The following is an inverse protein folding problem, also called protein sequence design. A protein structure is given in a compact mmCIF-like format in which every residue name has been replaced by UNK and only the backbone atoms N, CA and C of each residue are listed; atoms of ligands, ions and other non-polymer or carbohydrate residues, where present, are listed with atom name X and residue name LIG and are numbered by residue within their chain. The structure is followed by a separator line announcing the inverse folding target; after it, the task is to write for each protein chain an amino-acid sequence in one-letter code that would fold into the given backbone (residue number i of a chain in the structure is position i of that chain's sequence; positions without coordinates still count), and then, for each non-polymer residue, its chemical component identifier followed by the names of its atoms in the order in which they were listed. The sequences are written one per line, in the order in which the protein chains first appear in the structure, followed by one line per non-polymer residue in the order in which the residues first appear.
data_IF_359581768293
#
_entry.id   IF_359581768293
#
_cell.length_a   1.000
_cell.length_b   1.000
_cell.length_c   1.000
_cell.angle_alpha   90.00
_cell.angle_beta   90.00
_cell.angle_gamma   90.00
#
_symmetry.space_group_name_H-M   'P 1'
#
loop_
_entity.id
_entity.type
_entity.pdbx_description
1 polymer ?
#
# COMPACT_ATOMS: atom_id res chain seq x y z
N UNK A 1 -10.43 5.08 12.33
CA UNK A 1 -10.02 4.39 10.92
C UNK A 1 -10.23 2.98 10.49
N UNK A 2 -10.77 1.91 9.83
CA UNK A 2 -10.11 1.11 9.29
C UNK A 2 -9.24 1.27 8.31
N UNK A 3 -7.91 1.42 8.24
CA UNK A 3 -6.99 0.93 7.16
C UNK A 3 -6.86 0.32 6.39
N UNK A 4 -7.01 -0.73 7.10
CA UNK A 4 -6.30 -2.35 5.88
C UNK A 4 -8.02 -2.96 5.66
N UNK A 5 -9.43 -3.12 6.67
CA UNK A 5 -10.02 -3.42 5.76
C UNK A 5 -10.55 -2.67 4.27
N UNK A 6 -10.28 -2.82 3.12
CA UNK A 6 -10.47 -2.67 1.57
C UNK A 6 -10.32 -3.68 0.73
N UNK A 7 -11.22 -3.03 -0.43
CA UNK A 7 -11.49 -4.28 -1.51
C UNK A 7 -10.16 -4.86 -2.14
N UNK A 8 -10.39 -6.19 -1.70
CA UNK A 8 -8.90 -6.95 -2.69
C UNK A 8 -8.99 -7.21 -3.57
N UNK A 9 -10.25 -7.42 -4.33
CA UNK A 9 -10.29 -7.45 -5.47
C UNK A 9 -10.44 -6.65 -6.73
N UNK A 10 -9.51 -7.06 -8.27
CA UNK A 10 -9.90 -5.86 -9.03
C UNK A 10 -11.36 -5.92 -9.54
N UNK A 11 -10.91 -4.70 -9.74
CA UNK A 11 -10.36 -3.30 -10.12
C UNK A 11 -10.03 -2.23 -9.54
N UNK A 12 -10.53 -2.92 -7.85
CA UNK A 12 -10.27 -1.56 -7.13
C UNK A 12 -9.13 -1.44 -6.31
N UNK A 13 -8.50 -2.91 -5.87
CA UNK A 13 -6.86 -2.84 -6.16
C UNK A 13 -6.57 -3.06 -7.68
N UNK A 14 -5.22 -2.45 -8.43
CA UNK A 14 -4.73 -2.14 -9.65
C UNK A 14 -4.00 -3.39 -9.27
N UNK A 15 -3.56 -3.82 -8.63
CA UNK A 15 -2.89 -5.30 -8.10
C UNK A 15 -3.33 -6.86 -8.26
N UNK A 16 -2.80 -8.06 -8.09
CA UNK A 16 -3.35 -8.62 -7.08
C UNK A 16 -2.94 -8.57 -5.45
N UNK A 17 -4.02 -8.62 -5.16
CA UNK A 17 -3.94 -8.76 -3.28
C UNK A 17 -2.70 -9.48 -2.92
N UNK A 18 -2.08 -9.02 -2.32
CA UNK A 18 -0.61 -9.58 -1.69
C UNK A 18 -0.97 -10.12 -0.09
N UNK A 19 -0.19 -11.22 -0.16
CA UNK A 19 -0.68 -11.68 1.61
C UNK A 19 -0.62 -10.98 2.35
N UNK A 20 0.38 -10.14 2.72
CA UNK A 20 0.28 -9.19 3.79
C UNK A 20 -1.14 -7.67 3.66
N UNK A 21 -1.60 -8.18 2.45
CA UNK A 21 -2.76 -6.81 2.21
C UNK A 21 -3.90 -7.93 3.16
N UNK A 22 -3.77 -9.16 2.87
CA UNK A 22 -4.89 -10.02 3.30
C UNK A 22 -4.50 -10.54 4.77
N UNK A 23 -3.49 -10.38 5.59
CA UNK A 23 -3.46 -10.73 6.52
C UNK A 23 -3.23 -9.46 7.51
N UNK A 24 -3.09 -8.03 6.92
CA UNK A 24 -3.14 -7.13 7.39
C UNK A 24 -4.92 -6.51 7.68
N UNK A 25 -5.78 -7.43 6.62
CA UNK A 25 -7.11 -6.67 7.05
C UNK A 25 -7.43 -7.95 7.89
N UNK A 26 -7.01 -9.08 7.59
CA UNK A 26 -7.21 -10.63 8.78
C UNK A 26 -7.65 -9.72 10.19
N UNK A 27 -6.12 -9.06 10.46
CA UNK A 27 -5.96 -9.17 11.67
C UNK A 27 -6.36 -7.38 12.33
N UNK A 28 -6.99 -6.27 10.87
CA UNK A 28 -7.98 -5.73 11.79
C UNK A 28 -9.69 -6.13 11.85
N UNK A 29 -10.07 -7.10 11.25
CA UNK A 29 -11.04 -7.90 11.19
C UNK A 29 -11.03 -7.93 12.80
N UNK A 30 -10.11 -9.39 13.26
CA UNK A 30 -9.93 -9.86 14.43
C UNK A 30 -10.19 -8.61 15.61
N UNK A 31 -9.20 -7.85 15.40
CA UNK A 31 -9.23 -6.33 16.40
C UNK A 31 -10.59 -5.60 16.79
N UNK A 32 -10.94 -5.81 15.73
CA UNK A 32 -12.63 -4.94 15.21
C UNK A 32 -13.77 -5.84 15.97
N UNK A 33 -13.50 -7.12 16.22
CA UNK A 33 -14.53 -8.14 16.89
C UNK A 33 -14.31 -8.56 17.67
N UNK A 34 -13.18 -8.70 18.40
CA UNK A 34 -12.64 -9.31 19.52
C UNK A 34 -12.81 -7.50 20.55
N UNK A 35 -12.57 -6.54 20.20
CA UNK A 35 -12.57 -5.19 21.02
C UNK A 35 -10.97 -4.95 21.47
N UNK A 36 -10.26 -5.29 21.30
CA UNK A 36 -9.08 -5.35 21.43
C UNK A 36 -7.73 -5.11 20.20
N UNK A 37 -7.52 -3.70 20.87
CA UNK A 37 -6.60 -3.11 19.80
C UNK A 37 -5.48 -3.40 19.55
N UNK A 38 -4.39 -3.92 20.90
CA UNK A 38 -3.32 -5.13 21.23
C UNK A 38 -4.18 -6.10 22.26
N UNK A 39 -3.61 -8.04 21.62
CA UNK A 39 -3.79 -8.92 22.67
C UNK A 39 -2.99 -9.15 23.58
N UNK A 40 -3.34 -8.96 24.66
CA UNK A 40 -2.64 -9.85 26.10
C UNK A 40 -1.76 -10.78 25.93
N UNK A 41 -0.40 -10.74 27.03
CA UNK A 41 0.44 -11.92 26.02
C UNK A 41 -0.36 -13.45 26.38
N UNK A 42 -1.33 -13.58 27.27
CA UNK A 42 -1.68 -14.72 27.44
C UNK A 42 -2.80 -15.47 26.42
N UNK A 43 -3.23 -13.94 25.75
CA UNK A 43 -4.29 -14.44 24.14
C UNK A 43 -3.76 -14.57 23.39
N UNK A 44 -2.24 -14.15 22.98
CA UNK A 44 -1.68 -13.75 21.74
C UNK A 44 -1.57 -15.17 20.72
N UNK A 45 -1.74 -16.01 21.32
CA UNK A 45 -2.19 -17.36 20.35
C UNK A 45 -3.35 -17.37 19.93
N UNK A 46 -4.06 -17.64 20.89
CA UNK A 46 -5.50 -17.28 20.27
C UNK A 46 -5.77 -16.32 18.52
N UNK A 47 -5.32 -15.11 19.09
CA UNK A 47 -5.16 -13.70 18.79
C UNK A 47 -4.51 -14.16 17.34
N UNK A 48 -3.53 -15.07 17.21
CA UNK A 48 -2.68 -15.02 16.00
C UNK A 48 -3.02 -16.29 15.34
N UNK A 49 -3.56 -17.47 15.65
CA UNK A 49 -3.86 -18.61 15.40
C UNK A 49 -5.61 -17.91 14.32
N UNK A 50 -6.12 -16.84 14.98
CA UNK A 50 -7.66 -16.90 14.48
C UNK A 50 -7.32 -15.41 12.85
N UNK A 51 -6.06 -14.96 13.38
CA UNK A 51 -5.77 -14.09 11.98
C UNK A 51 -5.14 -14.86 11.07
N UNK A 52 -4.66 -16.22 11.32
CA UNK A 52 -3.91 -16.87 9.92
C UNK A 52 -5.38 -17.82 9.39
N UNK A 53 -6.28 -18.37 10.55
CA UNK A 53 -7.02 -18.88 10.19
C UNK A 53 -8.16 -17.96 8.78
N UNK A 54 -8.22 -16.59 9.37
CA UNK A 54 -8.99 -15.78 8.41
C UNK A 54 -8.06 -15.39 6.90
N UNK A 55 -6.93 -15.01 7.55
CA UNK A 55 -5.92 -14.88 6.02
C UNK A 55 -6.14 -15.84 5.18
N UNK A 56 -6.22 -17.10 5.69
CA UNK A 56 -6.72 -18.18 5.02
C UNK A 56 -7.60 -18.88 4.07
N UNK A 57 -8.49 -18.30 5.18
CA UNK A 57 -9.97 -18.29 3.83
C UNK A 57 -10.39 -16.99 3.10
N UNK A 58 -10.12 -15.99 3.63
CA UNK A 58 -9.99 -15.15 2.83
C UNK A 58 -9.12 -14.95 1.02
N UNK A 59 -8.01 -15.70 1.56
CA UNK A 59 -7.08 -16.32 0.54
C UNK A 59 -7.56 -17.02 -0.75
N UNK A 60 -7.85 -18.15 0.02
CA UNK A 60 -9.43 -18.84 -1.03
C UNK A 60 -10.01 -18.70 -1.34
N UNK A 61 -11.04 -17.59 -0.72
CA UNK A 61 -12.16 -16.94 -1.12
C UNK A 61 -11.98 -16.04 -2.57
N UNK A 62 -10.47 -15.25 -2.92
CA UNK A 62 -10.05 -14.53 -3.39
C UNK A 62 -9.73 -15.22 -4.69
N UNK A 63 -9.24 -16.23 -4.14
CA UNK A 63 -8.72 -17.57 -5.53
C UNK A 63 -9.94 -18.17 -6.13
N UNK A 64 -11.07 -18.46 -5.28
CA UNK A 64 -12.05 -18.59 -6.24
C UNK A 64 -13.52 -17.73 -6.49
N UNK A 65 -12.81 -16.31 -6.54
CA UNK A 65 -13.98 -15.66 -6.70
C UNK A 65 -13.89 -15.16 -8.08
N UNK A 66 -15.18 -15.61 -8.72
CA UNK A 66 -15.50 -14.96 -10.17
C UNK A 66 -16.36 -14.43 -10.70
N UNK A 67 -15.55 -12.53 -10.21
CA UNK A 67 -16.18 -11.16 -10.82
C UNK A 67 -16.53 -11.73 -12.36
N UNK A 68 -17.63 -11.47 -12.61
CA UNK A 68 -18.88 -10.97 -14.07
C UNK A 68 -18.65 -9.93 -14.64
N UNK A 69 -17.64 -9.99 -15.49
CA UNK A 69 -16.96 -8.79 -16.46
C UNK A 69 -15.38 -8.49 -16.25
N UNK A 70 -14.72 -9.23 -15.34
CA UNK A 70 -13.40 -9.01 -15.83
C UNK A 70 -12.68 -9.59 -16.52
N UNK A 71 -13.14 -10.25 -17.27
CA UNK A 71 -12.50 -10.45 -18.45
C UNK A 71 -12.51 -9.93 -19.58
N UNK A 72 -12.96 -7.98 -19.60
CA UNK A 72 -13.12 -7.16 -20.33
C UNK A 72 -12.24 -6.42 -19.87
N UNK A 73 -12.00 -6.43 -18.31
CA UNK A 73 -11.04 -5.67 -17.67
C UNK A 73 -9.42 -5.91 -17.81
N UNK A 74 -9.10 -7.21 -17.73
CA UNK A 74 -7.86 -7.84 -18.05
C UNK A 74 -7.54 -7.64 -19.03
N UNK A 75 -8.36 -7.93 -20.49
CA UNK A 75 -7.89 -7.76 -22.08
C UNK A 75 -7.52 -6.46 -22.38
N UNK A 76 -8.27 -5.44 -21.66
CA UNK A 76 -7.62 -3.74 -21.35
C UNK A 76 -5.94 -3.45 -20.73
N UNK A 77 -5.59 -4.64 -19.81
CA UNK A 77 -4.25 -4.54 -19.36
C UNK A 77 -3.37 -4.74 -19.92
N UNK A 78 -3.50 -5.71 -20.85
CA UNK A 78 -2.58 -6.06 -21.56
C UNK A 78 -2.07 -5.81 -22.46
N UNK A 79 -2.87 -4.13 -22.78
CA UNK A 79 -2.55 -3.24 -23.77
C UNK A 79 -1.59 -1.72 -22.91
N UNK A 80 0.20 -2.45 -23.84
CA UNK A 80 0.89 -1.49 -23.29
C UNK A 80 0.39 -0.03 -23.30
N UNK A 81 0.13 1.18 -22.50
CA UNK A 81 -0.13 2.33 -23.28
C UNK A 81 1.25 3.40 -23.46
N UNK A 82 1.55 3.43 -25.01
CA UNK A 82 2.68 4.60 -25.30
C UNK A 82 2.11 5.65 -24.80
N UNK A 83 2.83 5.98 -23.43
CA UNK A 83 3.38 8.12 -23.47
C UNK A 83 3.05 8.11 -22.43
N UNK A 84 3.92 7.60 -21.51
CA UNK A 84 4.58 8.34 -20.11
C UNK A 84 6.08 8.46 -20.32
N UNK A 85 6.15 8.94 -21.47
CA UNK A 85 7.55 10.08 -21.33
C UNK A 85 6.91 11.44 -21.00
N UNK A 86 7.27 11.80 -19.90
CA UNK A 86 7.68 13.18 -19.40
C UNK A 86 8.00 13.38 -17.63
N UNK A 87 9.42 13.23 -17.84
CA UNK A 87 9.57 13.68 -15.73
C UNK A 87 10.09 15.34 -16.39
N UNK A 88 9.09 15.74 -15.01
CA UNK A 88 9.45 17.15 -14.59
C UNK A 88 10.74 17.31 -14.04
N UNK A 89 11.96 17.92 -14.19
CA UNK A 89 13.19 18.09 -13.83
C UNK A 89 13.13 18.56 -12.67
N UNK A 90 13.66 18.31 -11.26
CA UNK A 90 14.06 18.60 -9.97
C UNK A 90 14.86 20.28 -10.34
N UNK A 91 14.32 21.46 -10.27
CA UNK A 91 14.97 22.55 -10.63
C UNK A 91 16.16 22.83 -9.43
N UNK A 92 16.87 23.27 -9.74
CA UNK A 92 18.47 23.13 -8.58
C UNK A 92 18.25 25.04 -8.12
N UNK A 93 17.75 24.96 -6.32
CA UNK A 93 17.69 26.16 -5.71
C UNK A 93 19.22 27.16 -5.79
N UNK A 94 18.70 27.72 -6.38
CA UNK A 94 20.05 29.29 -6.30
C UNK A 94 20.33 29.39 -5.44
N UNK A 95 21.39 29.37 -4.63
CA UNK A 95 22.54 29.53 -3.40
C UNK A 95 23.09 31.00 -3.72
N UNK A 96 22.05 32.25 -4.05
CA UNK A 96 22.89 33.43 -3.80
C UNK A 96 23.97 33.58 -2.89
N UNK A 97 25.00 33.21 -3.26
CA UNK A 97 26.34 33.97 -2.22
C UNK A 97 26.41 35.08 -3.04
N UNK A 98 26.15 36.04 -2.08
CA UNK A 98 26.70 37.61 -1.97
C UNK A 98 28.22 37.86 -1.26
N UNK A 99 28.95 37.53 -1.95
CA UNK A 99 30.48 37.74 -1.58
C UNK A 99 31.36 39.35 -1.33
N UNK A 100 31.67 39.54 -0.14
CA UNK A 100 31.96 40.39 0.47
C UNK A 100 33.30 41.04 -0.50
N UNK A 101 32.78 42.46 -0.51
CA UNK A 101 34.31 42.92 -1.79
C UNK A 101 35.45 43.16 -0.49
N UNK A 102 36.50 43.01 -1.44
CA UNK A 102 38.06 43.61 -0.82
C UNK A 102 38.26 44.67 -0.85
N UNK A 103 38.88 45.39 0.16
CA UNK A 103 40.03 46.16 0.18
C UNK A 103 41.14 46.10 0.87
N UNK A 104 42.09 46.42 -0.31
CA UNK A 104 43.76 46.27 -0.28
C UNK A 104 44.36 47.62 0.09
N UNK A 105 44.95 48.07 1.16
CA UNK A 105 45.47 49.07 0.71
C UNK A 105 45.80 50.26 2.04
N UNK A 106 46.69 49.67 2.96
CA UNK A 106 47.38 50.10 3.87
C UNK A 106 48.90 49.84 4.11
N UNK A 107 49.81 51.24 3.41
CA UNK A 107 51.09 51.54 4.14
C UNK A 107 51.15 53.02 4.13
#
# INVERSE_FOLDING_TARGET
MCRSIKTLRPPVLPEEATEDDIRAAALQYVRKVSGFRAPAAHNREVFERAVDEIADATARLLADLEVRGAHSAAARAREPRPDAVRAPEARPATVRTRAREPQPGAV
#
